data_IF_203636677708
#
_entry.id   IF_203636677708
#
_cell.length_a   1.000
_cell.length_b   1.000
_cell.length_c   1.000
_cell.angle_alpha   90.00
_cell.angle_beta   90.00
_cell.angle_gamma   90.00
#
_symmetry.space_group_name_H-M   'P 1'
#
loop_
_entity.id
_entity.type
_entity.pdbx_description
1 polymer ?
#
# COMPACT_ATOMS: atom_id res chain seq x y z
N UNK A 1 -60.26 52.85 -31.96
CA UNK A 1 -59.76 51.99 -30.25
C UNK A 1 -58.83 50.88 -30.64
N UNK A 2 -58.30 51.54 -29.59
CA UNK A 2 -56.59 50.91 -29.37
C UNK A 2 -56.17 50.13 -29.14
N UNK A 3 -55.30 49.33 -30.40
CA UNK A 3 -55.00 47.91 -29.93
C UNK A 3 -53.54 48.07 -28.85
N UNK A 4 -53.81 47.55 -27.73
CA UNK A 4 -53.50 46.88 -26.97
C UNK A 4 -52.34 45.40 -26.92
N UNK A 5 -51.46 46.11 -27.38
CA UNK A 5 -50.24 44.37 -27.44
C UNK A 5 -50.21 44.48 -26.15
N UNK A 6 -49.93 43.71 -25.44
CA UNK A 6 -49.25 42.94 -24.34
C UNK A 6 -47.97 42.41 -24.49
N UNK A 7 -46.97 42.75 -24.26
CA UNK A 7 -45.48 41.95 -24.25
C UNK A 7 -45.53 41.37 -23.49
N UNK A 8 -45.56 40.46 -23.37
CA UNK A 8 -45.20 39.10 -22.33
C UNK A 8 -43.65 38.94 -22.60
N UNK A 9 -43.13 39.78 -21.65
CA UNK A 9 -41.76 39.34 -21.32
C UNK A 9 -41.00 38.24 -20.73
N UNK A 10 -40.55 37.48 -21.62
CA UNK A 10 -40.21 35.89 -21.39
C UNK A 10 -39.46 36.20 -19.93
N UNK A 11 -39.63 35.37 -19.40
CA UNK A 11 -38.54 35.26 -18.06
C UNK A 11 -37.26 34.55 -18.07
N UNK A 12 -36.00 35.40 -17.96
CA UNK A 12 -34.44 34.60 -18.48
C UNK A 12 -34.02 33.76 -17.56
N UNK A 13 -34.52 32.34 -17.98
CA UNK A 13 -33.64 31.10 -17.75
C UNK A 13 -32.38 31.24 -17.27
N UNK A 14 -32.05 31.86 -15.95
CA UNK A 14 -30.33 31.63 -15.52
C UNK A 14 -30.01 30.24 -15.73
N UNK A 15 -28.71 29.57 -16.62
CA UNK A 15 -28.43 28.53 -16.42
C UNK A 15 -28.02 28.16 -14.89
N UNK A 16 -28.23 26.83 -14.73
CA UNK A 16 -28.15 26.50 -13.50
C UNK A 16 -26.19 26.23 -13.78
N UNK A 17 -26.14 26.89 -12.26
CA UNK A 17 -24.74 26.88 -11.71
C UNK A 17 -23.78 25.51 -11.86
N UNK A 18 -22.64 26.04 -12.28
CA UNK A 18 -21.74 24.82 -12.67
C UNK A 18 -21.45 23.71 -11.43
N UNK A 19 -21.85 22.54 -10.86
CA UNK A 19 -21.36 22.07 -9.76
C UNK A 19 -19.63 22.01 -9.76
N UNK A 20 -19.07 22.58 -9.10
CA UNK A 20 -17.46 22.41 -8.65
C UNK A 20 -16.97 21.59 -9.00
N UNK A 21 -15.93 21.50 -10.12
CA UNK A 21 -15.30 20.80 -10.24
C UNK A 21 -14.51 19.96 -9.62
N UNK A 22 -14.99 18.92 -9.14
CA UNK A 22 -14.16 17.82 -8.00
C UNK A 22 -12.78 17.97 -8.07
N UNK A 23 -12.01 18.51 -7.33
CA UNK A 23 -10.29 18.72 -7.31
C UNK A 23 -9.79 18.12 -6.02
N UNK A 24 -10.50 16.54 -5.69
CA UNK A 24 -10.15 16.02 -4.38
C UNK A 24 -9.53 14.82 -4.49
N UNK A 25 -9.56 14.20 -5.31
CA UNK A 25 -9.16 12.82 -5.25
C UNK A 25 -7.87 12.35 -5.47
N UNK A 26 -6.87 13.68 -6.35
CA UNK A 26 -5.31 13.17 -5.85
C UNK A 26 -4.84 13.56 -4.98
N UNK A 27 -5.23 14.60 -3.56
CA UNK A 27 -4.84 14.28 -2.28
C UNK A 27 -5.11 13.07 -1.41
N UNK A 28 -6.49 12.14 -1.54
CA UNK A 28 -6.39 10.89 -0.95
C UNK A 28 -5.89 9.73 -1.10
N UNK A 29 -5.41 9.87 -2.36
CA UNK A 29 -4.68 8.80 -2.87
C UNK A 29 -3.24 8.86 -2.68
N UNK A 30 -2.23 9.70 -2.56
CA UNK A 30 -1.25 10.26 -2.13
C UNK A 30 -0.76 9.91 -0.41
N UNK A 31 -1.99 10.14 0.23
CA UNK A 31 -2.32 9.93 1.66
C UNK A 31 -2.10 8.85 1.92
N UNK A 32 -2.71 8.09 1.10
CA UNK A 32 -3.27 6.49 1.02
C UNK A 32 -2.00 5.89 1.11
N UNK A 33 -1.10 6.13 -0.09
CA UNK A 33 0.13 5.50 0.06
C UNK A 33 1.31 5.69 0.74
N UNK A 34 1.15 6.74 1.42
CA UNK A 34 2.34 6.98 2.57
C UNK A 34 1.99 6.59 3.82
N UNK A 35 0.63 6.38 4.05
CA UNK A 35 -0.07 5.52 5.41
C UNK A 35 0.63 4.15 5.01
N UNK A 36 0.32 3.47 3.85
CA UNK A 36 0.64 2.51 3.79
C UNK A 36 2.72 1.98 3.91
N UNK A 37 2.86 3.02 3.38
CA UNK A 37 4.85 2.79 3.36
C UNK A 37 4.61 3.05 4.74
N UNK A 38 4.12 4.06 5.36
CA UNK A 38 4.82 3.80 6.60
C UNK A 38 4.34 3.04 7.41
N UNK A 39 2.95 2.19 7.36
CA UNK A 39 2.50 1.04 7.80
C UNK A 39 3.36 -0.11 7.84
N UNK A 40 3.73 0.23 6.50
CA UNK A 40 4.81 -1.38 6.35
C UNK A 40 6.12 -1.58 6.73
N UNK A 41 6.94 0.15 6.45
CA UNK A 41 8.07 0.58 7.31
C UNK A 41 7.89 -0.17 8.77
N UNK A 42 6.96 0.11 9.59
CA UNK A 42 7.03 0.27 11.12
C UNK A 42 6.62 -1.37 11.24
N UNK A 43 5.95 -2.26 10.45
CA UNK A 43 5.56 -3.59 10.40
C UNK A 43 6.41 -4.38 10.72
N UNK A 44 7.62 -3.83 9.02
CA UNK A 44 8.57 -4.88 9.14
C UNK A 44 10.16 -4.25 10.10
N UNK A 45 9.85 -2.93 10.64
CA UNK A 45 10.62 -2.87 11.90
C UNK A 45 10.64 -3.51 12.98
N UNK A 46 9.48 -3.56 13.40
CA UNK A 46 8.86 -4.36 14.77
C UNK A 46 9.34 -5.86 14.42
N UNK A 47 9.07 -5.85 13.01
CA UNK A 47 9.36 -7.85 12.56
C UNK A 47 10.60 -8.08 13.58
N UNK A 48 11.36 -7.22 13.05
CA UNK A 48 13.05 -7.14 12.46
C UNK A 48 13.23 -7.29 14.25
N UNK A 49 12.73 -6.07 15.25
CA UNK A 49 12.95 -6.23 16.44
C UNK A 49 12.83 -7.10 17.16
N UNK A 50 11.66 -7.89 16.79
CA UNK A 50 11.12 -9.29 17.43
C UNK A 50 12.34 -10.27 17.18
N UNK A 51 12.68 -10.36 15.92
CA UNK A 51 13.08 -11.43 15.00
C UNK A 51 14.42 -12.01 15.63
N UNK A 52 15.02 -10.33 15.34
CA UNK A 52 16.81 -10.66 15.82
C UNK A 52 17.16 -10.59 16.84
N UNK A 53 15.98 -9.42 17.80
CA UNK A 53 16.44 -9.23 19.41
C UNK A 53 15.86 -10.05 20.40
N UNK A 54 14.74 -9.98 20.01
CA UNK A 54 13.85 -10.72 21.13
C UNK A 54 13.72 -12.59 21.26
N UNK A 55 13.57 -13.15 19.76
CA UNK A 55 13.95 -14.22 19.73
C UNK A 55 15.13 -14.87 20.17
N UNK A 56 16.03 -14.37 20.29
CA UNK A 56 17.43 -15.11 20.33
C UNK A 56 18.21 -15.49 21.55
N UNK A 57 17.45 -13.56 22.35
CA UNK A 57 17.33 -13.49 23.68
C UNK A 57 16.98 -14.04 24.71
N UNK A 58 15.93 -14.78 23.99
CA UNK A 58 14.87 -15.59 24.95
C UNK A 58 15.04 -16.51 25.15
N UNK A 59 16.22 -17.01 23.88
CA UNK A 59 16.24 -18.79 23.39
C UNK A 59 17.89 -18.76 24.03
N UNK A 60 18.83 -18.18 24.16
CA UNK A 60 20.11 -17.74 24.48
C UNK A 60 20.93 -18.57 23.12
N UNK A 61 20.25 -18.00 21.56
CA UNK A 61 21.28 -18.59 20.96
C UNK A 61 21.99 -17.54 20.09
N UNK A 62 23.66 -18.08 19.81
CA UNK A 62 24.56 -16.95 19.23
C UNK A 62 23.85 -16.86 18.17
N UNK A 63 23.78 -15.49 17.84
CA UNK A 63 24.25 -14.93 16.62
C UNK A 63 25.36 -15.43 15.26
N UNK A 64 25.04 -16.57 14.96
CA UNK A 64 26.51 -16.97 13.94
C UNK A 64 26.43 -16.14 12.51
N UNK A 65 27.07 -16.84 12.08
CA UNK A 65 27.22 -15.76 10.38
C UNK A 65 26.14 -15.75 9.75
N UNK A 66 25.16 -16.79 9.96
CA UNK A 66 24.00 -17.00 9.13
C UNK A 66 22.63 -16.05 9.35
N UNK A 67 22.73 -15.51 10.56
CA UNK A 67 21.84 -14.52 11.21
C UNK A 67 22.58 -13.33 10.59
N UNK A 68 23.89 -12.63 10.70
CA UNK A 68 24.17 -11.61 10.30
C UNK A 68 23.92 -11.48 9.15
N UNK A 69 23.96 -12.62 8.01
CA UNK A 69 23.41 -12.73 6.35
C UNK A 69 22.16 -12.23 6.00
N UNK A 70 21.39 -13.03 7.14
CA UNK A 70 19.77 -13.14 6.92
C UNK A 70 19.79 -11.41 7.33
N UNK A 71 19.73 -11.04 8.46
CA UNK A 71 19.94 -9.21 8.80
C UNK A 71 20.08 -8.63 7.52
N UNK A 72 21.53 -8.43 7.15
CA UNK A 72 21.56 -7.85 5.82
C UNK A 72 20.99 -8.03 5.03
N UNK A 73 20.11 -9.04 4.38
CA UNK A 73 19.22 -9.16 3.32
C UNK A 73 18.03 -8.63 3.37
N UNK A 74 17.29 -8.48 5.04
CA UNK A 74 16.64 -8.18 5.67
C UNK A 74 15.97 -6.32 5.45
N UNK A 75 17.25 -5.95 5.58
CA UNK A 75 17.16 -4.13 5.35
C UNK A 75 16.49 -3.98 3.97
N UNK A 76 17.31 -4.38 2.57
CA UNK A 76 16.77 -4.30 1.66
C UNK A 76 15.20 -4.90 0.60
N UNK A 77 14.84 -6.06 1.56
CA UNK A 77 13.79 -6.84 1.84
C UNK A 77 12.25 -6.59 2.14
N UNK A 78 12.68 -5.57 3.13
CA UNK A 78 12.04 -4.73 4.26
C UNK A 78 11.77 -3.48 3.48
N UNK A 79 12.37 -3.06 3.17
CA UNK A 79 12.20 -1.29 3.00
C UNK A 79 11.57 -1.35 1.41
N UNK A 80 12.13 -2.58 0.56
CA UNK A 80 11.66 -2.41 -0.71
C UNK A 80 10.28 -3.29 -0.76
N UNK A 81 10.14 -3.82 0.40
CA UNK A 81 8.77 -4.40 0.28
C UNK A 81 7.78 -3.22 1.15
N UNK A 82 8.09 -2.79 1.74
CA UNK A 82 7.33 -1.68 1.89
C UNK A 82 7.31 -0.42 0.53
N UNK A 83 8.13 -0.59 0.04
CA UNK A 83 7.75 0.27 -1.18
C UNK A 83 6.56 -0.24 -1.79
N UNK A 84 6.59 -1.91 -2.44
CA UNK A 84 6.24 -2.46 -3.47
C UNK A 84 4.62 -2.55 -2.57
N UNK A 85 4.49 -2.44 -1.62
CA UNK A 85 3.18 -2.36 -0.94
C UNK A 85 2.17 -0.91 -0.87
N UNK A 86 3.02 -0.10 -0.67
CA UNK A 86 2.88 1.22 -0.92
C UNK A 86 2.35 1.32 -2.90
N UNK A 87 3.27 0.81 -3.41
CA UNK A 87 2.67 1.06 -4.79
C UNK A 87 1.76 0.11 -5.10
N UNK A 88 1.56 -1.17 -4.40
CA UNK A 88 0.35 -1.78 -4.90
C UNK A 88 -0.83 -1.29 -4.55
N UNK A 89 -1.21 -0.45 -3.39
CA UNK A 89 -2.35 0.13 -2.88
C UNK A 89 -2.01 1.34 -3.91
N UNK A 90 -1.74 2.00 -4.08
CA UNK A 90 -1.60 3.32 -5.68
C UNK A 90 -2.18 2.55 -6.72
N UNK A 91 -1.35 1.73 -7.17
CA UNK A 91 -1.73 1.00 -8.62
C UNK A 91 -3.25 0.44 -8.29
N UNK A 92 -3.98 0.20 -6.78
CA UNK A 92 -5.25 -0.67 -6.76
C UNK A 92 -6.09 0.44 -7.10
N UNK A 93 -5.86 1.39 -6.63
CA UNK A 93 -6.77 2.61 -6.38
C UNK A 93 -7.02 3.67 -7.93
N UNK A 94 -6.32 3.89 -8.39
CA UNK A 94 -5.83 4.66 -9.39
C UNK A 94 -6.96 3.05 -10.49
N UNK A 95 -6.44 1.86 -10.78
CA UNK A 95 -7.01 1.20 -11.53
C UNK A 95 -8.51 1.03 -11.38
N UNK A 96 -9.29 1.03 -9.83
CA UNK A 96 -10.73 0.77 -9.64
C UNK A 96 -11.47 2.27 -10.19
N UNK A 97 -10.20 3.43 -9.88
CA UNK A 97 -11.73 4.58 -10.38
C UNK A 97 -11.40 4.69 -12.33
N UNK A 98 -10.19 4.50 -12.85
CA UNK A 98 -9.82 4.93 -14.18
C UNK A 98 -10.77 3.16 -15.13
N UNK A 99 -11.15 2.31 -15.06
CA UNK A 99 -10.63 1.11 -15.56
C UNK A 99 -12.15 0.51 -15.78
N UNK A 100 -12.74 0.77 -17.01
CA UNK A 100 -13.80 -0.06 -17.04
C UNK A 100 -13.42 -0.55 -18.69
N UNK A 101 -13.11 -2.20 -18.60
CA UNK A 101 -12.71 -2.83 -19.86
C UNK A 101 -11.60 -3.84 -19.11
N UNK A 102 -10.99 -4.73 -19.80
CA UNK A 102 -10.32 -6.30 -19.97
C UNK A 102 -8.88 -6.11 -19.51
N UNK A 103 -8.23 -4.47 -19.64
CA UNK A 103 -7.35 -4.18 -19.07
C UNK A 103 -7.33 -4.23 -17.74
N UNK A 104 -7.99 -3.74 -16.68
CA UNK A 104 -8.55 -4.18 -15.99
C UNK A 104 -7.62 -5.12 -14.73
N UNK A 105 -7.91 -6.14 -15.67
CA UNK A 105 -7.63 -7.64 -14.78
C UNK A 105 -6.29 -7.48 -14.75
N UNK A 106 -5.37 -7.29 -16.14
CA UNK A 106 -3.70 -7.56 -15.95
C UNK A 106 -3.34 -6.11 -14.95
N UNK A 107 -3.61 -5.24 -14.89
CA UNK A 107 -3.15 -4.21 -14.03
C UNK A 107 -3.50 -4.39 -12.58
N UNK A 108 -4.57 -5.25 -12.02
CA UNK A 108 -5.31 -5.77 -11.46
C UNK A 108 -3.93 -6.56 -9.87
N UNK A 109 -3.82 -7.85 -11.37
CA UNK A 109 -3.18 -8.54 -11.27
C UNK A 109 -1.51 -8.51 -10.83
N UNK A 110 -0.99 -7.18 -11.47
CA UNK A 110 0.28 -7.13 -10.94
C UNK A 110 -0.06 -6.17 -9.96
N UNK A 111 -1.02 -5.31 -9.22
CA UNK A 111 -1.19 -5.06 -8.17
C UNK A 111 -1.13 -6.05 -6.94
N UNK A 112 -1.56 -6.76 -7.38
CA UNK A 112 -1.35 -7.76 -6.08
C UNK A 112 -0.24 -8.26 -5.89
N UNK A 113 0.31 -8.84 -6.87
CA UNK A 113 1.80 -9.71 -7.41
C UNK A 113 2.61 -8.63 -6.20
N UNK A 114 2.71 -7.31 -6.77
CA UNK A 114 3.64 -6.31 -6.11
C UNK A 114 3.12 -6.57 -4.84
N UNK A 115 2.02 -6.34 -4.09
CA UNK A 115 1.39 -6.34 -2.93
C UNK A 115 2.08 -7.82 -1.86
N UNK A 116 2.01 -9.02 -2.78
CA UNK A 116 2.74 -9.93 -2.06
C UNK A 116 3.92 -10.12 -2.18
N UNK A 117 5.12 -9.52 -2.96
CA UNK A 117 6.09 -9.24 -2.75
C UNK A 117 6.55 -8.84 -1.61
N UNK A 118 5.47 -7.54 -1.78
CA UNK A 118 5.64 -6.44 -0.24
C UNK A 118 5.35 -7.46 0.96
N UNK A 119 4.14 -7.78 0.98
CA UNK A 119 4.37 -8.71 2.54
C UNK A 119 5.26 -9.70 2.71
N UNK A 120 6.05 -10.46 1.66
CA UNK A 120 6.98 -11.18 1.50
C UNK A 120 8.54 -10.68 2.23
N UNK A 121 8.46 -9.96 2.00
CA UNK A 121 10.01 -8.46 2.26
C UNK A 121 9.69 -8.69 3.69
N UNK A 122 8.63 -7.86 4.16
CA UNK A 122 8.53 -7.65 5.32
C UNK A 122 8.72 -8.76 6.37
N UNK A 123 7.98 -9.45 5.90
CA UNK A 123 7.66 -11.11 6.89
C UNK A 123 8.98 -12.00 6.94
N UNK A 124 9.74 -11.97 5.65
CA UNK A 124 11.23 -12.79 5.79
C UNK A 124 11.96 -12.70 6.71
N UNK A 125 12.55 -11.61 7.38
CA UNK A 125 13.42 -11.35 8.91
C UNK A 125 12.50 -12.71 9.80
N UNK A 126 11.23 -12.49 9.99
CA UNK A 126 10.38 -13.15 10.98
C UNK A 126 10.51 -15.27 10.74
N UNK A 127 10.18 -15.38 9.09
CA UNK A 127 10.12 -16.99 8.49
C UNK A 127 11.68 -17.42 8.64
N UNK A 128 12.65 -16.55 8.37
CA UNK A 128 14.35 -16.55 8.29
C UNK A 128 14.52 -17.35 9.38
N UNK A 129 14.48 -16.32 10.98
CA UNK A 129 15.04 -16.72 12.55
C UNK A 129 13.66 -17.79 12.62
N UNK A 130 12.65 -17.96 12.73
CA UNK A 130 12.03 -18.94 12.95
C UNK A 130 12.37 -19.72 12.47
N UNK A 131 12.69 -20.16 11.37
CA UNK A 131 12.80 -21.09 10.77
C UNK A 131 14.06 -21.79 11.01
N UNK A 132 15.03 -21.17 11.27
CA UNK A 132 16.67 -21.59 11.97
C UNK A 132 16.48 -21.84 13.90
N UNK A 133 15.22 -21.26 14.11
CA UNK A 133 15.44 -21.46 15.28
C UNK A 133 14.40 -22.82 15.67
N UNK A 134 13.82 -23.09 15.03
CA UNK A 134 12.85 -24.30 14.73
C UNK A 134 13.68 -25.45 14.15
N UNK A 135 14.70 -25.66 13.42
CA UNK A 135 15.37 -26.27 13.04
C UNK A 135 16.30 -26.92 14.24
N UNK A 136 16.97 -25.75 14.66
CA UNK A 136 18.12 -25.75 15.99
C UNK A 136 17.35 -26.84 17.00
N UNK A 137 15.97 -26.69 17.59
CA UNK A 137 15.13 -26.62 18.22
C UNK A 137 14.58 -28.46 18.18
N UNK A 138 14.12 -29.08 16.86
CA UNK A 138 14.08 -30.09 16.29
C UNK A 138 15.08 -30.85 16.45
N UNK A 139 16.64 -30.51 15.55
CA UNK A 139 17.76 -31.50 15.13
C UNK A 139 18.14 -31.45 16.57
N UNK A 140 17.71 -31.51 17.88
CA UNK A 140 18.18 -32.06 19.17
C UNK A 140 17.79 -32.64 19.82
#
# INVERSE_FOLDING_TARGET
MNKRRSSMVAPSRRPPARPPRQRTNYFSFEELGRKDLFTGLTLWAVIELVSFLLLPAMMGIDFGDRLGAWFTLSIPLGIGGAFLLSSSSRFMAINNERSSGTNKSVFSVLGLFAGWFGIAGIVFPFVMVSGEFLSKVLMK
#
